data_IF_801184396587
#
_entry.id   IF_801184396587
#
_cell.length_a   1.000
_cell.length_b   1.000
_cell.length_c   1.000
_cell.angle_alpha   90.00
_cell.angle_beta   90.00
_cell.angle_gamma   90.00
#
_symmetry.space_group_name_H-M   'P 1'
#
loop_
_entity.id
_entity.type
_entity.pdbx_description
1 polymer ?
#
# COMPACT_ATOMS: atom_id res chain seq x y z
N UNK A 1 -8.45 5.83 -8.75
CA UNK A 1 -7.29 6.59 -8.42
C UNK A 1 -6.69 6.68 -7.46
N UNK A 2 -7.42 6.23 -6.56
CA UNK A 2 -6.80 6.54 -5.71
C UNK A 2 -5.26 6.11 -5.33
N UNK A 3 -5.20 4.66 -5.62
CA UNK A 3 -4.24 4.19 -5.43
C UNK A 3 -2.74 4.59 -6.44
N UNK A 4 -3.07 5.33 -7.73
CA UNK A 4 -2.42 5.76 -8.35
C UNK A 4 -1.81 6.56 -7.25
N UNK A 5 -2.46 8.07 -6.68
CA UNK A 5 -1.96 8.96 -6.06
C UNK A 5 -0.99 8.20 -5.13
N UNK A 6 -1.06 7.00 -4.28
CA UNK A 6 -0.13 6.45 -3.49
C UNK A 6 0.82 6.03 -3.77
N UNK A 7 0.57 5.55 -5.03
CA UNK A 7 2.33 4.94 -5.49
C UNK A 7 3.18 6.09 -6.13
N UNK A 8 2.17 7.35 -6.89
CA UNK A 8 3.40 8.51 -7.25
C UNK A 8 3.57 8.93 -5.96
N UNK A 9 3.20 9.07 -4.64
CA UNK A 9 3.20 10.35 -3.76
C UNK A 9 4.20 9.21 -3.17
N UNK A 10 4.13 8.29 -2.56
CA UNK A 10 5.45 7.05 -2.30
C UNK A 10 6.89 7.48 -3.21
N UNK A 11 6.25 7.22 -4.18
CA UNK A 11 7.94 7.15 -5.31
C UNK A 11 8.60 8.60 -5.36
N UNK A 12 7.66 10.08 -4.99
CA UNK A 12 8.14 11.17 -4.68
C UNK A 12 8.80 11.47 -3.40
N UNK A 13 8.30 10.43 -1.97
CA UNK A 13 9.09 10.58 -0.76
C UNK A 13 10.05 9.87 -1.32
N UNK A 14 10.28 8.91 -1.64
CA UNK A 14 11.64 7.81 -1.90
C UNK A 14 12.69 8.90 -2.15
N UNK A 15 12.81 9.78 -3.40
CA UNK A 15 13.41 10.67 -3.92
C UNK A 15 14.00 11.85 -3.18
N UNK A 16 13.39 11.70 -2.16
CA UNK A 16 13.69 12.86 -1.07
C UNK A 16 14.59 12.19 0.35
N UNK A 17 14.64 11.36 0.47
CA UNK A 17 14.67 10.99 1.89
C UNK A 17 15.12 9.43 2.10
N UNK A 18 16.55 9.64 1.49
CA UNK A 18 17.38 8.44 1.45
C UNK A 18 17.44 8.16 3.13
N UNK A 19 17.65 8.40 3.87
CA UNK A 19 17.61 8.05 5.50
C UNK A 19 16.98 6.58 5.90
N UNK A 20 17.67 5.73 6.10
CA UNK A 20 17.00 4.48 6.92
C UNK A 20 15.77 4.40 7.71
N UNK A 21 15.73 5.54 8.49
CA UNK A 21 14.70 5.88 9.55
C UNK A 21 13.57 6.62 8.87
N UNK A 22 13.85 7.26 8.04
CA UNK A 22 12.86 7.89 7.20
C UNK A 22 12.01 6.74 6.21
N UNK A 23 12.77 6.36 5.97
CA UNK A 23 11.96 5.24 4.84
C UNK A 23 11.24 4.21 5.68
N UNK A 24 11.79 3.26 6.87
CA UNK A 24 10.90 2.84 8.02
C UNK A 24 9.46 3.64 8.08
N UNK A 25 10.10 4.56 8.48
CA UNK A 25 8.33 5.41 8.97
C UNK A 25 7.48 5.58 7.70
N UNK A 26 7.94 5.62 6.58
CA UNK A 26 6.78 6.12 5.55
C UNK A 26 6.54 4.62 5.05
N UNK A 27 7.53 3.61 5.33
CA UNK A 27 6.56 1.87 4.70
C UNK A 27 5.70 1.43 6.55
N UNK A 28 5.86 2.01 7.33
CA UNK A 28 4.91 1.72 8.29
C UNK A 28 3.36 2.22 8.08
N UNK A 29 3.32 3.93 7.77
CA UNK A 29 2.17 4.60 7.03
C UNK A 29 1.83 4.24 6.49
N UNK A 30 2.66 3.65 5.15
CA UNK A 30 2.01 2.94 3.80
C UNK A 30 1.54 1.34 3.98
N UNK A 31 2.44 0.81 5.28
CA UNK A 31 1.44 -0.95 5.52
C UNK A 31 -0.05 -0.52 6.15
N UNK A 32 -0.20 0.70 7.19
CA UNK A 32 -1.25 0.65 7.87
C UNK A 32 -2.62 1.64 6.80
N UNK A 33 -2.37 1.92 5.56
CA UNK A 33 -3.05 2.55 4.81
C UNK A 33 -3.51 1.78 3.76
N UNK A 34 -2.74 0.83 3.19
CA UNK A 34 -2.83 -0.08 2.48
C UNK A 34 -4.13 -1.65 3.09
N UNK A 35 -3.54 -1.60 4.74
CA UNK A 35 -4.46 -2.44 5.56
C UNK A 35 -5.67 -1.87 5.07
N UNK A 36 -5.70 -0.60 5.53
CA UNK A 36 -7.17 0.22 5.29
C UNK A 36 -8.13 -0.17 3.91
N UNK A 37 -7.30 0.10 2.89
CA UNK A 37 -7.87 0.15 1.95
C UNK A 37 -8.12 -1.40 1.52
N UNK A 38 -7.79 -2.17 2.21
CA UNK A 38 -8.02 -3.92 1.60
C UNK A 38 -9.38 -3.96 2.57
N UNK A 39 -9.46 -3.21 3.84
CA UNK A 39 -11.07 -3.35 4.28
C UNK A 39 -12.16 -2.68 3.61
N UNK A 40 -11.38 -1.55 3.00
CA UNK A 40 -12.37 -1.09 2.59
C UNK A 40 -12.95 -1.70 1.18
N UNK A 41 -12.04 -1.94 0.53
CA UNK A 41 -12.47 -2.25 -1.13
C UNK A 41 -13.23 -3.67 -0.73
N UNK A 42 -13.02 -4.64 0.29
CA UNK A 42 -13.49 -5.85 0.44
C UNK A 42 -14.84 -5.41 0.65
N UNK A 43 -15.14 -4.35 1.77
CA UNK A 43 -16.66 -4.01 1.73
C UNK A 43 -17.46 -3.53 0.76
N UNK A 44 -17.00 -2.81 -0.35
CA UNK A 44 -17.24 -2.45 -1.68
C UNK A 44 -17.36 -3.47 -2.32
N UNK A 45 -16.16 -4.70 -2.51
CA UNK A 45 -17.11 -6.22 -3.53
C UNK A 45 -18.10 -7.02 -2.51
N UNK A 46 -18.40 -6.80 -1.31
CA UNK A 46 -19.12 -7.70 -0.74
C UNK A 46 -20.32 -6.93 -0.85
N UNK A 47 -20.17 -5.18 -1.17
CA UNK A 47 -21.44 -4.54 -1.68
C UNK A 47 -22.17 -4.54 -2.84
N UNK A 48 -21.41 -5.08 -3.32
CA UNK A 48 -21.65 -4.56 -4.84
C UNK A 48 -21.36 -3.18 -5.51
N UNK A 49 -20.89 -2.56 -4.97
CA UNK A 49 -20.44 -1.51 -4.99
C UNK A 49 -19.47 -1.35 -6.26
N UNK A 50 -18.57 -2.27 -7.48
CA UNK A 50 -17.64 -2.32 -8.56
C UNK A 50 -18.64 -2.53 -9.46
N UNK A 51 -18.39 -1.68 -10.35
CA UNK A 51 -18.95 -1.97 -12.11
C UNK A 51 -19.11 -3.44 -12.75
N UNK A 52 -17.69 -4.39 -12.15
CA UNK A 52 -17.27 -5.73 -12.59
C UNK A 52 -16.69 -6.00 -11.45
N UNK A 53 -16.85 -7.64 -11.27
CA UNK A 53 -16.09 -8.10 -10.01
C UNK A 53 -14.21 -8.49 -10.42
N UNK A 54 -13.80 -8.43 -11.91
CA UNK A 54 -12.64 -8.15 -12.30
C UNK A 54 -11.79 -7.30 -11.86
N UNK A 55 -12.56 -6.10 -11.45
CA UNK A 55 -12.08 -4.49 -11.41
C UNK A 55 -11.63 -4.61 -9.70
N UNK A 56 -12.85 -5.22 -8.70
CA UNK A 56 -12.64 -5.35 -7.66
C UNK A 56 -11.64 -6.07 -7.66
N UNK A 57 -11.36 -7.64 -7.62
CA UNK A 57 -10.31 -8.47 -7.69
C UNK A 57 -9.42 -7.57 -8.02
N UNK A 58 -8.81 -6.96 -8.87
CA UNK A 58 -7.53 -6.39 -9.49
C UNK A 58 -6.95 -5.31 -8.62
N UNK A 59 -8.11 -4.43 -7.64
CA UNK A 59 -8.16 -3.14 -7.13
C UNK A 59 -7.26 -3.60 -5.62
N UNK A 60 -8.15 -5.05 -4.89
CA UNK A 60 -7.59 -5.67 -4.32
C UNK A 60 -6.35 -6.20 -4.26
N UNK A 61 -6.04 -7.04 -5.22
CA UNK A 61 -4.43 -7.38 -5.81
C UNK A 61 -3.91 -6.51 -5.28
N UNK A 62 -3.98 -4.97 -6.21
CA UNK A 62 -2.86 -4.31 -5.56
C UNK A 62 -2.59 -3.75 -4.55
N UNK A 63 -3.74 -3.40 -3.73
CA UNK A 63 -3.41 -3.27 -2.29
C UNK A 63 -2.74 -4.04 -1.14
N UNK A 64 -3.10 -5.15 -1.81
CA UNK A 64 -2.31 -7.03 -1.01
C UNK A 64 -0.76 -7.01 -1.76
N UNK A 65 -0.42 -7.00 -2.94
CA UNK A 65 0.64 -6.24 -3.27
C UNK A 65 1.87 -5.04 -2.10
N UNK A 66 0.82 -4.39 -2.39
CA UNK A 66 1.62 -3.12 -1.54
C UNK A 66 1.79 -3.10 -0.50
N UNK A 67 0.61 -3.29 0.10
CA UNK A 67 0.94 -3.74 1.69
C UNK A 67 2.06 -4.94 2.02
N UNK A 68 2.14 -5.71 1.12
CA UNK A 68 3.16 -6.58 1.18
C UNK A 68 4.89 -6.24 1.27
N UNK A 69 4.59 -5.51 -0.33
CA UNK A 69 6.49 -4.50 -0.12
C UNK A 69 6.64 -3.75 0.89
N UNK A 70 5.50 -2.81 1.55
CA UNK A 70 5.64 -1.83 2.46
C UNK A 70 6.12 -2.91 3.88
N UNK A 71 5.77 -4.06 4.19
CA UNK A 71 6.33 -5.09 4.93
C UNK A 71 7.62 -5.64 4.80
N UNK A 72 7.68 -6.00 3.63
CA UNK A 72 8.94 -6.21 3.06
C UNK A 72 10.34 -5.05 3.33
N UNK A 73 9.71 -3.93 3.09
CA UNK A 73 10.87 -2.64 3.72
C UNK A 73 10.64 -2.56 4.68
N UNK A 74 9.97 -2.59 5.96
CA UNK A 74 9.61 -2.77 7.10
C UNK A 74 11.07 -4.10 7.76
N UNK A 75 10.52 -5.15 7.25
CA UNK A 75 11.45 -6.36 7.81
C UNK A 75 12.92 -6.03 7.32
N UNK A 76 13.60 -5.55 6.18
CA UNK A 76 14.26 -5.03 5.89
C UNK A 76 15.00 -4.47 6.86
N UNK A 77 14.61 -3.19 7.19
CA UNK A 77 14.99 -2.56 7.94
C UNK A 77 15.59 -2.66 9.14
N UNK A 78 14.61 -3.61 9.49
CA UNK A 78 15.32 -4.47 11.14
C UNK A 78 16.11 -5.14 10.90
N UNK A 79 16.39 -6.11 9.59
CA UNK A 79 17.28 -6.75 9.49
C UNK A 79 18.40 -6.43 9.16
N UNK A 80 18.87 -5.19 8.72
CA UNK A 80 20.01 -4.25 8.69
C UNK A 80 20.67 -3.40 9.33
N UNK A 81 20.09 -4.02 10.56
CA UNK A 81 20.45 -3.28 12.05
C UNK A 81 21.03 -4.85 12.72
#
# INVERSE_FOLDING_TARGET
FIVLIVIVAASLLNLFFQSSIVNLAISAVAAILFSFYILYDTQNIIRGNYETPIEGAVALYLDFVNLFVSLLNILRSFNSR
#
